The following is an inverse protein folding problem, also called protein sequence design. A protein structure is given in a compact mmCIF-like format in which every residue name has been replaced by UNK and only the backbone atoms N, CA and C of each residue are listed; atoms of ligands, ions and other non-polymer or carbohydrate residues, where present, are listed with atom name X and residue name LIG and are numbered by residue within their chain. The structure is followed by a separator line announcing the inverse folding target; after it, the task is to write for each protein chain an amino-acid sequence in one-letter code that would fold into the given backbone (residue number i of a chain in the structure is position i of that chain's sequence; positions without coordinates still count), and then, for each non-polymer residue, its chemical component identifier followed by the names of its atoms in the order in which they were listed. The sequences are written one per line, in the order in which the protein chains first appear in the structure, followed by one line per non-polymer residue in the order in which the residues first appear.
data_IF_454967362336
#
_entry.id   IF_454967362336
#
_cell.length_a   1.000
_cell.length_b   1.000
_cell.length_c   1.000
_cell.angle_alpha   90.00
_cell.angle_beta   90.00
_cell.angle_gamma   90.00
#
_symmetry.space_group_name_H-M   'P 1'
#
loop_
_entity.id
_entity.type
_entity.pdbx_description
1 polymer ?
#
# COMPACT_ATOMS: atom_id res chain seq x y z
N UNK A 1 -27.62 -30.24 4.14
CA UNK A 1 -27.70 -29.07 3.93
C UNK A 1 -26.89 -27.94 2.83
N UNK A 2 -25.31 -28.23 3.38
CA UNK A 2 -24.03 -27.07 2.96
C UNK A 2 -23.78 -28.16 1.56
N UNK A 3 -23.96 -28.96 1.34
CA UNK A 3 -23.58 -29.73 0.24
C UNK A 3 -24.09 -29.09 -1.34
N UNK A 4 -25.34 -29.00 -1.27
CA UNK A 4 -26.13 -28.47 -2.29
C UNK A 4 -26.13 -27.00 -3.10
N UNK A 5 -25.44 -26.19 -1.97
CA UNK A 5 -25.13 -24.92 -2.43
C UNK A 5 -24.01 -24.76 -2.67
N UNK A 6 -22.55 -25.35 -3.03
CA UNK A 6 -21.93 -25.37 -3.55
C UNK A 6 -21.50 -25.90 -4.93
N UNK A 7 -22.27 -26.35 -5.60
CA UNK A 7 -22.66 -27.21 -6.54
C UNK A 7 -23.25 -26.45 -7.41
N UNK A 8 -23.79 -25.65 -7.35
CA UNK A 8 -24.68 -24.10 -8.23
C UNK A 8 -23.51 -23.64 -8.00
N UNK A 9 -22.30 -23.09 -7.00
CA UNK A 9 -21.55 -21.80 -7.34
C UNK A 9 -20.54 -22.34 -8.56
N UNK A 10 -20.42 -23.44 -8.79
CA UNK A 10 -19.52 -23.75 -9.67
C UNK A 10 -19.43 -24.06 -11.00
N UNK A 11 -21.01 -23.78 -11.35
CA UNK A 11 -21.66 -24.49 -12.59
C UNK A 11 -21.70 -22.82 -13.36
N UNK A 12 -21.89 -21.58 -12.91
CA UNK A 12 -21.80 -20.87 -13.54
C UNK A 12 -20.41 -19.62 -13.39
N UNK A 13 -19.58 -19.78 -13.18
CA UNK A 13 -18.73 -18.87 -12.62
C UNK A 13 -16.81 -19.70 -13.43
N UNK A 14 -16.59 -18.72 -14.13
CA UNK A 14 -15.07 -19.21 -14.25
C UNK A 14 -14.23 -19.20 -13.34
N UNK A 15 -13.72 -19.93 -12.75
CA UNK A 15 -13.05 -20.07 -11.42
C UNK A 15 -11.31 -20.05 -11.91
N UNK A 16 -10.82 -18.58 -11.55
CA UNK A 16 -9.63 -19.19 -11.45
C UNK A 16 -8.87 -20.05 -11.08
N UNK A 17 -7.47 -20.54 -11.82
CA UNK A 17 -6.76 -22.35 -11.57
C UNK A 17 -6.44 -21.97 -10.34
N UNK A 18 -5.94 -20.58 -9.61
CA UNK A 18 -5.58 -20.61 -8.37
C UNK A 18 -6.61 -20.60 -7.52
N UNK A 19 -7.91 -20.26 -7.74
CA UNK A 19 -9.04 -20.45 -6.65
C UNK A 19 -9.14 -21.93 -6.78
N UNK A 20 -9.62 -22.41 -7.63
CA UNK A 20 -9.53 -24.00 -8.06
C UNK A 20 -8.97 -24.85 -6.97
N UNK A 21 -7.68 -24.40 -7.06
CA UNK A 21 -6.63 -25.54 -6.02
C UNK A 21 -6.86 -24.85 -4.74
N UNK A 22 -7.50 -23.85 -4.40
CA UNK A 22 -7.51 -23.61 -2.69
C UNK A 22 -9.06 -24.41 -2.31
N UNK A 23 -9.75 -24.06 -3.18
CA UNK A 23 -11.28 -24.62 -2.77
C UNK A 23 -10.99 -26.62 -3.23
N UNK A 24 -10.52 -27.05 -4.23
CA UNK A 24 -10.04 -28.81 -3.52
C UNK A 24 -9.14 -29.21 -2.59
N UNK A 25 -8.68 -28.46 -2.30
CA UNK A 25 -7.64 -28.80 -1.26
C UNK A 25 -8.30 -28.29 0.07
N UNK A 26 -9.47 -27.86 0.43
CA UNK A 26 -10.20 -27.18 1.45
C UNK A 26 -9.34 -25.89 1.80
N UNK A 27 -8.88 -25.55 1.35
CA UNK A 27 -8.07 -24.09 1.75
C UNK A 27 -8.48 -23.19 2.02
N UNK A 28 -8.77 -22.34 3.10
CA UNK A 28 -9.30 -20.93 3.28
C UNK A 28 -8.98 -20.16 2.16
N UNK A 29 -9.46 -19.37 1.11
CA UNK A 29 -8.55 -18.10 0.79
C UNK A 29 -8.37 -16.98 1.17
N UNK A 30 -9.49 -16.99 2.51
CA UNK A 30 -8.95 -15.52 3.24
C UNK A 30 -9.38 -16.04 4.33
N UNK A 31 -8.04 -16.48 5.48
CA UNK A 31 -8.01 -16.41 7.07
C UNK A 31 -6.68 -15.58 6.56
N UNK A 32 -6.48 -14.12 6.38
CA UNK A 32 -5.70 -13.23 6.81
C UNK A 32 -5.62 -12.81 8.38
N UNK A 33 -4.67 -13.17 9.01
CA UNK A 33 -4.68 -13.03 10.50
C UNK A 33 -4.79 -11.54 10.54
N UNK A 34 -4.75 -10.68 9.76
CA UNK A 34 -4.35 -8.77 9.81
C UNK A 34 -5.62 -7.93 8.79
N UNK A 35 -6.62 -7.54 9.61
CA UNK A 35 -7.87 -6.73 8.69
C UNK A 35 -6.40 -5.82 8.00
N UNK A 36 -6.65 -5.42 6.38
CA UNK A 36 -6.81 -4.31 5.50
C UNK A 36 -7.60 -3.27 5.61
N UNK A 37 -7.26 -1.97 5.74
CA UNK A 37 -8.19 -0.58 5.45
C UNK A 37 -7.82 -0.28 4.24
N UNK A 38 -8.86 0.45 3.33
CA UNK A 38 -8.26 1.51 2.08
C UNK A 38 -8.42 3.06 2.34
N UNK A 39 -7.63 4.09 2.64
CA UNK A 39 -7.68 4.99 3.08
C UNK A 39 -7.53 5.53 1.74
N UNK A 40 -8.92 6.80 1.74
CA UNK A 40 -8.84 7.66 0.52
C UNK A 40 -8.02 9.01 1.44
N UNK A 41 -6.50 9.41 0.17
CA UNK A 41 -6.25 10.84 0.68
C UNK A 41 -5.99 11.74 -0.32
N UNK A 42 -7.02 11.78 -1.22
CA UNK A 42 -7.25 12.17 -2.37
C UNK A 42 -7.73 13.92 -1.70
N UNK A 43 -6.68 14.87 -2.60
CA UNK A 43 -7.08 16.26 -2.59
C UNK A 43 -8.76 16.31 -2.52
N UNK A 44 -8.57 17.43 -1.32
CA UNK A 44 -10.25 17.99 -0.90
C UNK A 44 -10.96 18.16 -2.43
N UNK A 45 -10.23 19.04 -3.39
CA UNK A 45 -11.05 19.26 -4.70
C UNK A 45 -11.59 18.51 -5.52
N UNK A 46 -10.75 17.01 -5.58
CA UNK A 46 -11.05 16.19 -6.51
C UNK A 46 -11.57 14.97 -5.97
N UNK A 47 -12.28 14.70 -4.49
CA UNK A 47 -12.50 14.01 -3.82
C UNK A 47 -14.19 13.33 -4.34
N UNK A 48 -14.03 11.98 -4.69
CA UNK A 48 -15.67 11.88 -5.17
C UNK A 48 -16.15 11.60 -3.64
N UNK A 49 -16.94 11.92 -3.66
CA UNK A 49 -17.68 11.99 -2.33
C UNK A 49 -18.56 10.65 -2.13
N UNK A 50 -18.64 9.98 -1.67
CA UNK A 50 -19.69 8.92 -1.05
C UNK A 50 -20.86 9.55 -0.17
N UNK A 51 -22.31 9.15 -1.31
CA UNK A 51 -23.58 10.24 -0.50
C UNK A 51 -23.91 9.06 1.06
N UNK A 52 -24.57 9.57 2.08
CA UNK A 52 -24.82 8.83 3.33
C UNK A 52 -25.78 7.83 2.71
N UNK A 53 -25.49 6.68 3.82
CA UNK A 53 -26.23 5.44 3.30
C UNK A 53 -27.99 5.85 3.93
N UNK A 54 -27.75 6.23 4.50
CA UNK A 54 -29.42 7.33 5.16
C UNK A 54 -30.29 8.53 4.37
N UNK A 55 -29.65 8.43 2.90
CA UNK A 55 -29.68 9.68 2.68
C UNK A 55 -31.40 10.14 2.21
N UNK A 56 -32.02 9.00 2.32
CA UNK A 56 -33.41 9.41 1.97
C UNK A 56 -34.20 10.09 3.76
N UNK A 57 -33.43 9.74 4.83
CA UNK A 57 -33.83 9.97 6.00
C UNK A 57 -33.71 11.78 6.05
N UNK A 58 -32.80 12.46 5.23
CA UNK A 58 -31.76 13.34 5.78
C UNK A 58 -33.08 14.60 5.35
N UNK A 59 -33.48 15.61 5.94
CA UNK A 59 -33.98 16.73 5.69
C UNK A 59 -33.72 16.80 4.12
N UNK A 60 -34.65 17.50 3.16
CA UNK A 60 -34.34 18.14 1.79
C UNK A 60 -33.61 19.04 1.43
N UNK A 61 -33.50 20.15 2.95
CA UNK A 61 -33.21 21.29 2.95
C UNK A 61 -31.43 21.25 3.20
N UNK A 62 -30.68 19.90 3.90
CA UNK A 62 -29.73 19.52 4.60
C UNK A 62 -28.55 19.74 3.48
N UNK A 63 -27.82 20.73 4.15
CA UNK A 63 -25.95 20.39 2.60
C UNK A 63 -25.39 19.41 3.13
N UNK A 64 -25.85 18.33 4.26
CA UNK A 64 -24.89 16.80 4.75
C UNK A 64 -25.34 15.98 3.94
N UNK A 65 -25.64 15.51 2.95
CA UNK A 65 -25.74 14.75 2.09
C UNK A 65 -24.36 13.55 1.81
N UNK A 66 -22.96 13.83 1.72
CA UNK A 66 -22.31 13.33 1.95
C UNK A 66 -21.61 12.40 3.26
N UNK A 67 -21.20 10.91 2.95
CA UNK A 67 -20.21 10.92 4.04
C UNK A 67 -19.01 11.10 4.34
N UNK A 68 -18.42 11.71 5.80
CA UNK A 68 -17.36 11.94 5.83
C UNK A 68 -15.94 11.04 5.54
N UNK A 69 -15.30 12.07 5.02
CA UNK A 69 -13.90 11.06 4.54
C UNK A 69 -12.98 10.72 5.73
N UNK A 70 -11.79 10.12 5.29
CA UNK A 70 -11.00 9.72 6.44
C UNK A 70 -10.17 10.97 7.20
N UNK A 71 -10.04 12.01 6.21
CA UNK A 71 -9.34 13.05 6.74
C UNK A 71 -10.41 14.15 7.53
N UNK A 72 -11.27 14.33 7.04
CA UNK A 72 -12.19 14.71 8.16
C UNK A 72 -12.57 14.24 9.69
N UNK A 73 -12.76 12.48 9.37
CA UNK A 73 -12.57 11.78 10.30
C UNK A 73 -11.68 11.91 11.38
N UNK A 74 -10.32 12.20 10.85
CA UNK A 74 -9.73 12.03 11.68
C UNK A 74 -9.07 13.73 11.92
N UNK A 75 -9.63 14.81 11.62
CA UNK A 75 -9.08 15.98 12.20
C UNK A 75 -9.95 16.62 12.99
N UNK A 76 -11.28 15.32 13.01
CA UNK A 76 -12.44 15.92 14.15
C UNK A 76 -12.50 15.21 15.40
N UNK A 77 -11.23 14.13 16.03
CA UNK A 77 -11.16 12.99 16.71
C UNK A 77 -10.34 14.27 17.79
N UNK A 78 -10.40 13.51 19.18
CA UNK A 78 -10.50 14.51 20.29
C UNK A 78 -9.86 13.38 21.43
N UNK A 79 -8.76 12.35 20.71
CA UNK A 79 -7.83 11.67 21.58
C UNK A 79 -6.42 11.26 20.04
N UNK A 80 -5.61 10.70 20.80
CA UNK A 80 -4.47 10.19 19.52
C UNK A 80 -3.15 11.47 18.94
N UNK A 81 -3.12 12.29 19.63
CA UNK A 81 -2.51 13.59 19.33
C UNK A 81 -1.64 13.22 18.68
N UNK A 82 -0.39 12.29 18.86
CA UNK A 82 0.86 11.71 18.05
C UNK A 82 0.98 10.93 17.27
N UNK A 83 -0.40 10.26 16.78
CA UNK A 83 -0.36 9.17 15.65
C UNK A 83 -0.99 10.41 14.73
N UNK A 84 -0.26 9.89 13.07
CA UNK A 84 -0.84 10.59 11.81
C UNK A 84 -1.94 9.57 11.58
N UNK A 85 -2.34 10.05 10.41
CA UNK A 85 -4.00 9.60 9.81
C UNK A 85 -4.14 7.96 9.41
N UNK A 86 -2.85 7.48 9.07
CA UNK A 86 -2.81 5.90 8.57
C UNK A 86 -2.57 4.97 10.08
N UNK A 87 -2.03 5.85 10.98
CA UNK A 87 -1.71 5.08 12.38
C UNK A 87 -2.99 5.01 12.98
N UNK A 88 -3.42 6.32 13.05
CA UNK A 88 -4.27 6.35 13.77
C UNK A 88 -5.89 5.12 13.72
N UNK A 89 -6.03 5.01 11.88
CA UNK A 89 -7.02 4.25 11.18
C UNK A 89 -6.20 2.38 11.52
N UNK A 90 -5.03 2.13 11.87
CA UNK A 90 -4.41 1.14 11.74
C UNK A 90 -4.82 0.35 13.47
N UNK A 91 -4.52 1.20 14.55
CA UNK A 91 -5.03 1.09 15.52
C UNK A 91 -6.42 1.60 16.16
N UNK A 92 -7.10 2.15 15.41
CA UNK A 92 -8.47 2.49 16.19
C UNK A 92 -9.52 1.53 14.78
N UNK A 93 -10.73 0.76 15.35
CA UNK A 93 -11.74 0.77 14.49
C UNK A 93 -13.15 2.10 15.23
N UNK A 94 -13.77 2.27 13.57
CA UNK A 94 -15.02 2.93 14.01
C UNK A 94 -16.02 2.34 14.42
N UNK A 95 -16.31 2.49 15.46
CA UNK A 95 -17.97 1.92 16.32
C UNK A 95 -19.45 2.62 15.73
N UNK A 96 -20.37 2.06 15.05
CA UNK A 96 -21.27 2.81 14.80
C UNK A 96 -22.14 2.63 15.73
N UNK A 97 -22.57 3.42 16.74
CA UNK A 97 -23.60 3.33 17.00
C UNK A 97 -24.61 4.54 17.09
N UNK A 98 -25.97 4.37 16.39
CA UNK A 98 -27.25 5.29 16.08
C UNK A 98 -27.23 5.54 17.60
N UNK A 99 -26.88 7.33 18.18
CA UNK A 99 -28.05 7.92 19.36
C UNK A 99 -27.08 9.37 19.07
N UNK A 100 -28.19 10.19 18.89
CA UNK A 100 -27.44 11.64 18.99
C UNK A 100 -27.25 11.51 20.93
N UNK A 101 -25.64 11.94 20.56
CA UNK A 101 -25.13 12.01 21.42
C UNK A 101 -25.25 13.96 21.89
N UNK A 102 -26.54 13.75 22.34
CA UNK A 102 -27.13 14.85 23.36
C UNK A 102 -26.52 16.09 24.00
N UNK A 103 -25.90 16.79 24.32
CA UNK A 103 -25.25 17.60 25.44
C UNK A 103 -25.80 17.11 27.05
N UNK A 104 -25.08 16.29 27.42
CA UNK A 104 -25.81 16.20 29.02
C UNK A 104 -23.81 17.09 29.37
N UNK A 105 -24.47 18.16 29.87
CA UNK A 105 -23.49 18.74 30.76
C UNK A 105 -24.05 17.61 31.91
N UNK A 106 -22.51 17.26 33.08
CA UNK A 106 -22.54 17.30 34.48
C UNK A 106 -22.31 15.57 34.98
N UNK A 107 -20.57 15.93 34.68
CA UNK A 107 -19.85 15.09 36.42
C UNK A 107 -20.63 14.10 36.48
N UNK A 108 -19.80 12.93 35.76
CA UNK A 108 -19.34 11.59 36.51
C UNK A 108 -18.25 11.23 36.37
N UNK A 109 -17.23 11.10 36.77
CA UNK A 109 -15.71 10.42 36.87
C UNK A 109 -16.25 9.28 36.23
N UNK A 110 -16.32 8.97 34.99
CA UNK A 110 -16.27 7.97 33.80
C UNK A 110 -14.83 7.49 34.24
N UNK A 111 -14.01 6.39 34.97
CA UNK A 111 -13.28 5.17 35.01
C UNK A 111 -13.12 4.69 33.32
N UNK A 112 -12.48 5.59 32.43
CA UNK A 112 -12.09 5.40 31.26
C UNK A 112 -10.66 5.77 30.43
N UNK A 113 -10.14 6.24 30.98
CA UNK A 113 -8.98 6.51 30.67
C UNK A 113 -7.64 5.34 31.33
N UNK A 114 -8.12 3.82 30.74
CA UNK A 114 -7.07 2.73 30.42
C UNK A 114 -6.39 3.04 29.55
N UNK A 115 -4.88 3.61 29.60
CA UNK A 115 -4.19 3.52 28.56
C UNK A 115 -3.82 2.24 28.31
N UNK A 116 -3.50 1.81 26.82
CA UNK A 116 -3.06 0.18 26.45
C UNK A 116 -1.82 0.42 25.55
N UNK A 117 -0.48 0.07 26.50
CA UNK A 117 0.89 0.09 25.06
C UNK A 117 0.44 -1.20 23.86
N UNK A 118 0.88 -0.77 22.41
CA UNK A 118 0.60 -1.35 21.94
C UNK A 118 2.03 -2.13 21.19
N UNK A 119 2.47 -3.00 20.84
CA UNK A 119 3.56 -3.78 19.89
C UNK A 119 3.61 -2.34 18.91
N UNK A 120 4.91 -2.14 18.87
CA UNK A 120 5.50 -1.19 18.02
C UNK A 120 5.17 0.09 17.86
N UNK A 121 4.48 0.88 19.49
CA UNK A 121 4.33 2.08 19.48
C UNK A 121 5.20 2.42 20.69
N UNK A 122 5.82 3.34 20.57
CA UNK A 122 6.88 3.78 21.91
C UNK A 122 6.23 4.23 23.13
N UNK A 123 4.69 4.51 22.95
CA UNK A 123 3.29 5.50 24.04
C UNK A 123 2.62 4.81 23.64
N UNK A 124 1.70 5.15 25.37
CA UNK A 124 0.21 4.71 25.62
C UNK A 124 -0.67 5.42 24.34
N UNK A 125 -1.78 4.52 24.26
CA UNK A 125 -2.74 5.00 23.53
C UNK A 125 -4.05 4.60 24.01
N UNK A 126 -5.16 5.34 24.33
CA UNK A 126 -6.06 5.47 24.85
C UNK A 126 -7.30 3.93 23.93
N UNK A 127 -8.31 3.46 24.95
CA UNK A 127 -8.91 2.64 24.68
C UNK A 127 -9.73 3.23 23.72
N UNK A 128 -10.04 3.83 23.58
CA UNK A 128 -11.78 5.04 23.06
C UNK A 128 -10.95 6.14 22.83
N UNK A 129 -11.15 6.79 21.61
CA UNK A 129 -11.28 8.27 20.86
C UNK A 129 -12.32 8.39 20.72
N UNK A 130 -13.54 9.66 20.79
CA UNK A 130 -14.41 9.64 20.64
C UNK A 130 -14.00 11.13 19.21
N UNK A 131 -14.98 11.84 18.52
CA UNK A 131 -15.76 12.83 17.70
C UNK A 131 -17.00 13.07 17.99
N UNK A 132 -17.76 14.11 17.43
CA UNK A 132 -18.84 14.94 17.67
C UNK A 132 -19.77 13.19 17.19
N UNK A 133 -19.98 12.98 16.20
CA UNK A 133 -21.06 11.77 16.09
C UNK A 133 -20.18 10.41 15.84
N UNK A 134 -19.19 10.43 16.38
CA UNK A 134 -18.03 8.99 15.83
C UNK A 134 -17.61 8.43 17.56
N UNK A 135 -17.25 7.41 17.52
CA UNK A 135 -16.40 6.84 18.86
C UNK A 135 -15.76 5.60 18.43
N UNK A 136 -14.20 5.36 18.08
CA UNK A 136 -13.27 5.23 17.89
C UNK A 136 -12.62 3.90 19.19
N UNK A 137 -12.95 2.98 18.35
CA UNK A 137 -12.30 1.71 19.78
C UNK A 137 -11.00 1.10 18.96
N UNK A 138 -10.01 0.82 20.11
CA UNK A 138 -9.24 0.27 20.02
C UNK A 138 -9.11 -0.92 19.39
N UNK A 139 -8.21 -1.45 18.52
CA UNK A 139 -8.27 -2.61 17.79
C UNK A 139 -7.91 -4.00 18.43
N UNK A 140 -8.01 -5.05 18.22
CA UNK A 140 -8.04 -6.06 19.36
C UNK A 140 -6.79 -6.93 18.07
N UNK A 141 -7.17 -7.01 16.75
CA UNK A 141 -6.10 -7.66 15.86
C UNK A 141 -5.30 -6.18 15.19
N UNK A 142 -4.14 -6.45 14.91
CA UNK A 142 -3.67 -5.94 13.61
C UNK A 142 -4.18 -5.70 12.31
N UNK A 143 -4.27 -4.05 11.98
CA UNK A 143 -4.57 -3.73 10.71
C UNK A 143 -3.79 -3.31 9.67
N UNK A 144 -3.82 -3.29 8.62
CA UNK A 144 -2.56 -2.46 7.79
C UNK A 144 -3.87 -1.32 7.14
N UNK A 145 -3.35 -0.92 6.28
CA UNK A 145 -3.87 0.36 5.59
C UNK A 145 -3.27 0.48 4.15
N UNK A 146 -3.74 0.54 2.90
CA UNK A 146 -3.31 1.22 2.16
C UNK A 146 -4.06 2.60 1.22
N UNK A 147 -3.21 2.81 0.13
CA UNK A 147 -4.03 3.81 -0.58
C UNK A 147 -4.00 4.21 -2.25
N UNK A 148 -4.29 4.38 -3.07
CA UNK A 148 -3.25 4.80 -4.09
C UNK A 148 -2.73 6.02 -3.96
N UNK A 149 -1.32 5.64 -4.38
CA UNK A 149 -0.23 6.71 -4.34
C UNK A 149 0.13 7.68 -5.54
N UNK A 150 0.72 8.55 -5.08
CA UNK A 150 0.01 9.69 -6.34
C UNK A 150 1.88 9.72 -6.60
N UNK A 151 1.99 9.62 -8.01
CA UNK A 151 3.19 10.50 -8.43
C UNK A 151 3.98 11.59 -8.38
N UNK A 152 5.04 11.97 -8.07
CA UNK A 152 5.45 13.59 -8.02
C UNK A 152 4.79 14.07 -9.55
N UNK A 153 4.66 13.23 -10.30
CA UNK A 153 4.11 13.97 -11.72
C UNK A 153 3.05 14.63 -11.41
N UNK A 154 2.57 14.18 -9.95
CA UNK A 154 0.90 14.38 -10.20
C UNK A 154 0.73 15.66 -9.12
N UNK A 155 2.19 16.77 -8.93
CA UNK A 155 2.12 17.81 -8.63
C UNK A 155 1.72 18.02 -6.81
N UNK A 156 0.44 18.86 -6.81
CA UNK A 156 -0.51 19.18 -5.36
C UNK A 156 -0.85 17.71 -5.23
N UNK A 157 -1.18 17.07 -5.62
CA UNK A 157 -1.92 15.80 -5.09
C UNK A 157 -0.64 14.87 -4.19
N UNK A 158 0.32 14.83 -4.85
CA UNK A 158 1.40 14.00 -4.27
C UNK A 158 2.15 14.75 -2.89
N UNK A 159 1.94 16.05 -2.85
CA UNK A 159 2.46 17.16 -1.79
C UNK A 159 1.47 17.05 -0.94
N UNK A 160 0.02 16.77 -0.82
CA UNK A 160 -0.82 16.55 -0.08
C UNK A 160 -0.99 15.51 0.35
N UNK A 161 -0.89 14.44 0.07
CA UNK A 161 -0.81 13.32 0.20
C UNK A 161 0.46 12.87 1.07
N UNK A 162 1.73 12.96 1.20
CA UNK A 162 3.03 12.97 1.62
C UNK A 162 2.44 13.94 3.24
N UNK A 163 2.15 14.67 3.01
CA UNK A 163 1.18 15.40 4.60
C UNK A 163 0.55 14.62 5.08
N UNK A 164 -0.53 14.23 4.44
CA UNK A 164 -1.47 13.21 5.30
C UNK A 164 -1.49 12.33 6.08
N UNK A 165 -0.48 11.60 5.02
CA UNK A 165 0.32 10.72 6.00
C UNK A 165 1.23 10.56 6.76
N UNK A 166 2.35 11.53 6.37
CA UNK A 166 3.23 11.56 7.54
C UNK A 166 2.88 12.56 8.66
N UNK A 167 2.42 13.56 8.21
CA UNK A 167 2.22 15.35 9.91
C UNK A 167 1.13 14.45 10.89
N UNK A 168 1.30 14.17 11.89
CA UNK A 168 0.08 14.05 13.35
C UNK A 168 0.14 15.41 13.08
N UNK A 169 -1.72 15.62 13.43
CA UNK A 169 -2.27 16.70 13.61
C UNK A 169 -3.23 16.95 14.93
N UNK A 170 -3.62 17.83 15.31
CA UNK A 170 -4.78 17.62 16.24
C UNK A 170 -5.08 19.03 16.79
N UNK A 171 -6.61 18.62 16.88
CA UNK A 171 -7.39 19.92 17.08
C UNK A 171 -7.35 21.45 15.90
N UNK A 172 -6.60 21.26 14.71
CA UNK A 172 -6.50 21.80 13.55
C UNK A 172 -6.35 20.98 12.22
N UNK A 173 -6.51 21.75 11.52
CA UNK A 173 -7.11 21.23 10.04
C UNK A 173 -6.08 21.31 9.25
N UNK A 174 -5.39 19.94 8.13
CA UNK A 174 -4.25 20.27 7.41
C UNK A 174 -4.23 21.40 6.26
N UNK A 175 -5.61 22.14 6.34
CA UNK A 175 -5.74 23.68 5.65
C UNK A 175 -5.41 24.85 6.32
N UNK A 176 -5.77 24.62 7.98
CA UNK A 176 -5.22 25.94 8.95
C UNK A 176 -3.58 25.22 9.22
N UNK A 177 -3.03 24.88 9.15
CA UNK A 177 -1.58 24.29 9.48
C UNK A 177 -1.09 24.60 7.87
N UNK A 178 -1.76 24.42 6.68
CA UNK A 178 -1.08 25.42 5.30
C UNK A 178 -1.09 26.60 5.71
N UNK A 179 -1.91 27.22 6.08
CA UNK A 179 -1.61 28.77 6.70
C UNK A 179 -1.08 29.68 5.44
N UNK A 180 -0.17 30.57 5.48
CA UNK A 180 0.29 31.18 4.35
C UNK A 180 0.81 30.75 3.48
N UNK A 181 1.22 29.21 3.09
CA UNK A 181 1.68 29.11 1.97
C UNK A 181 0.76 28.65 1.38
N UNK A 182 1.05 29.50 -0.36
CA UNK A 182 0.21 29.43 -1.59
C UNK A 182 -0.01 27.96 -1.94
N UNK A 183 1.07 26.79 -2.04
CA UNK A 183 0.46 25.38 -2.56
C UNK A 183 1.06 24.63 -1.38
N UNK A 184 0.75 23.18 -1.64
CA UNK A 184 1.24 22.41 -1.05
C UNK A 184 2.50 21.68 -1.08
N UNK A 185 3.08 21.96 -1.68
CA UNK A 185 4.37 21.97 -2.44
C UNK A 185 5.49 22.95 -1.65
N UNK A 186 4.89 24.08 -1.27
CA UNK A 186 5.91 24.80 -0.14
C UNK A 186 5.72 24.78 1.07
N UNK A 187 4.33 24.19 1.33
CA UNK A 187 3.93 23.87 2.83
C UNK A 187 5.11 22.72 2.60
N UNK A 188 4.65 21.36 1.83
CA UNK A 188 5.92 20.02 1.87
C UNK A 188 7.07 20.20 2.54
N UNK A 189 7.76 21.12 1.32
CA UNK A 189 9.19 21.81 1.49
C UNK A 189 9.55 22.27 2.65
N UNK A 190 8.94 23.25 3.21
CA UNK A 190 9.06 23.88 4.60
C UNK A 190 9.29 22.97 5.97
N UNK A 191 7.65 21.76 5.22
CA UNK A 191 8.14 20.60 6.46
C UNK A 191 9.38 19.91 6.57
N UNK A 192 9.57 19.46 5.22
CA UNK A 192 11.07 18.97 5.01
C UNK A 192 12.46 19.44 5.62
N UNK A 193 12.30 20.67 5.76
CA UNK A 193 13.92 21.55 6.72
C UNK A 193 13.22 21.34 7.80
N UNK A 194 12.62 21.22 8.59
CA UNK A 194 12.36 21.34 9.98
C UNK A 194 12.68 20.11 10.40
N UNK A 195 13.03 19.69 11.72
CA UNK A 195 13.63 18.83 12.73
C UNK A 195 12.20 17.88 12.91
N UNK A 196 12.16 16.92 13.39
CA UNK A 196 11.27 15.80 13.96
C UNK A 196 10.21 16.45 14.93
N UNK A 197 11.01 16.78 15.91
CA UNK A 197 11.20 17.37 17.08
C UNK A 197 10.18 18.62 17.48
N UNK A 198 10.40 19.71 16.32
CA UNK A 198 9.99 20.52 15.87
C UNK A 198 8.43 20.44 14.92
N UNK A 199 8.17 19.08 14.52
CA UNK A 199 7.20 18.95 13.77
C UNK A 199 7.14 18.89 12.36
N UNK A 200 8.78 18.73 11.89
CA UNK A 200 9.03 18.10 10.84
C UNK A 200 8.68 16.94 10.13
N UNK A 201 8.34 16.87 8.75
CA UNK A 201 8.26 15.38 7.98
C UNK A 201 9.60 14.94 7.55
N UNK A 202 9.74 13.64 8.49
CA UNK A 202 10.86 12.72 7.77
C UNK A 202 10.37 12.39 6.58
N UNK A 203 11.24 12.54 4.89
CA UNK A 203 11.18 12.11 3.87
C UNK A 203 12.56 11.60 4.00
N UNK A 204 12.32 9.92 3.55
CA UNK A 204 13.57 9.38 3.27
C UNK A 204 14.46 9.65 1.76
N UNK A 205 15.58 10.55 2.16
CA UNK A 205 15.81 10.94 1.12
C UNK A 205 16.70 9.74 0.25
N UNK A 206 15.97 8.50 0.39
CA UNK A 206 16.63 7.14 0.43
C UNK A 206 16.39 6.96 -1.52
N UNK A 207 15.94 7.86 -2.47
CA UNK A 207 16.09 7.57 -3.61
C UNK A 207 16.66 7.76 -4.37
N UNK A 208 18.26 8.51 -3.99
CA UNK A 208 19.37 8.64 -4.36
C UNK A 208 19.96 7.59 -3.98
N UNK A 209 19.75 6.29 -3.42
CA UNK A 209 21.21 5.47 -2.54
C UNK A 209 20.64 3.95 -3.47
N UNK A 210 19.72 4.21 -3.91
CA UNK A 210 19.66 2.35 -4.59
C UNK A 210 20.77 2.23 -5.42
N UNK A 211 21.23 2.93 -6.47
CA UNK A 211 22.33 3.00 -7.20
C UNK A 211 23.20 2.00 -6.32
N UNK A 212 23.99 1.13 -6.19
CA UNK A 212 24.64 1.00 -5.49
C UNK A 212 25.63 0.39 -6.37
N UNK A 213 26.28 0.07 -7.48
CA UNK A 213 27.15 0.19 -8.69
C UNK A 213 26.68 1.23 -9.68
N UNK A 214 27.97 1.95 -10.00
CA UNK A 214 27.82 2.70 -11.78
C UNK A 214 27.59 1.98 -12.48
N UNK A 215 27.68 0.41 -12.47
CA UNK A 215 26.98 -0.01 -13.75
C UNK A 215 25.52 -0.08 -14.03
N UNK A 216 25.17 -0.59 -13.24
CA UNK A 216 23.12 -0.28 -12.94
C UNK A 216 22.71 1.24 -14.09
N UNK A 217 23.43 2.46 -14.24
CA UNK A 217 23.51 3.58 -14.55
C UNK A 217 23.76 3.18 -16.14
N UNK A 218 24.47 2.60 -16.61
CA UNK A 218 25.05 2.28 -18.10
C UNK A 218 24.23 1.46 -18.87
N UNK A 219 23.63 0.81 -18.12
CA UNK A 219 22.21 -0.22 -18.95
C UNK A 219 21.10 0.41 -19.73
N UNK A 220 20.54 1.43 -18.63
CA UNK A 220 19.41 2.46 -19.23
C UNK A 220 19.68 3.38 -20.11
N UNK A 221 20.93 3.64 -20.77
CA UNK A 221 21.51 4.96 -21.64
C UNK A 221 22.10 3.72 -22.89
N UNK A 222 22.16 2.97 -22.87
CA UNK A 222 22.17 2.69 -24.09
C UNK A 222 21.16 2.36 -25.13
N UNK A 223 20.25 2.44 -24.92
CA UNK A 223 19.21 2.65 -25.92
C UNK A 223 18.35 1.07 -25.78
N UNK A 224 17.32 0.87 -26.31
CA UNK A 224 16.78 0.01 -27.06
C UNK A 224 17.32 -0.78 -28.10
N UNK A 225 17.89 -0.37 -28.72
CA UNK A 225 18.64 -1.03 -29.61
C UNK A 225 19.41 -2.16 -29.48
N UNK A 226 20.40 -2.06 -28.57
CA UNK A 226 21.36 -2.43 -27.85
C UNK A 226 20.66 -3.33 -26.98
N UNK A 227 20.12 -3.39 -26.13
CA UNK A 227 18.93 -4.38 -25.72
C UNK A 227 18.34 -5.19 -26.40
N UNK A 228 17.86 -5.38 -27.68
CA UNK A 228 17.28 -5.91 -28.48
C UNK A 228 18.42 -7.04 -29.42
N UNK A 229 19.43 -6.11 -29.62
CA UNK A 229 20.90 -6.78 -30.29
C UNK A 229 21.43 -8.02 -28.72
N UNK A 230 21.39 -7.85 -27.92
CA UNK A 230 21.86 -8.84 -26.58
C UNK A 230 20.96 -9.78 -27.11
N UNK A 231 19.53 -9.54 -26.32
CA UNK A 231 18.40 -10.34 -26.67
C UNK A 231 18.52 -11.51 -27.95
N UNK A 232 18.97 -10.87 -29.34
CA UNK A 232 19.03 -11.76 -30.17
C UNK A 232 20.21 -12.59 -30.16
N UNK A 233 21.59 -12.14 -29.17
CA UNK A 233 23.00 -13.10 -29.66
C UNK A 233 22.37 -13.88 -28.69
N UNK A 234 21.87 -13.51 -27.67
CA UNK A 234 20.94 -14.58 -26.21
C UNK A 234 20.50 -15.80 -27.22
N UNK A 235 19.74 -15.15 -28.17
CA UNK A 235 18.59 -16.55 -28.42
C UNK A 235 19.03 -17.53 -29.72
N UNK A 236 20.07 -16.76 -30.19
CA UNK A 236 20.79 -17.45 -31.04
C UNK A 236 21.53 -18.40 -30.50
N UNK A 237 21.86 -18.16 -29.05
CA UNK A 237 22.86 -19.55 -28.63
C UNK A 237 22.07 -19.72 -27.21
N UNK A 238 20.99 -19.80 -27.16
CA UNK A 238 19.91 -20.21 -26.52
C UNK A 238 19.61 -21.83 -27.11
N UNK A 239 19.61 -23.25 -26.22
CA UNK A 239 19.27 -24.21 -26.81
C UNK A 239 18.21 -24.46 -27.08
N UNK A 240 17.50 -25.60 -27.73
CA UNK A 240 16.04 -25.87 -28.53
C UNK A 240 14.83 -25.79 -27.11
N UNK A 241 15.21 -26.32 -26.02
CA UNK A 241 14.50 -26.26 -24.99
C UNK A 241 14.23 -25.08 -24.09
N UNK A 242 15.11 -24.43 -24.18
CA UNK A 242 15.07 -22.91 -23.71
C UNK A 242 14.55 -21.87 -25.04
N UNK A 243 14.20 -21.64 -26.09
CA UNK A 243 13.84 -21.18 -26.78
C UNK A 243 12.36 -21.33 -27.01
N UNK A 244 12.10 -23.26 -27.16
CA UNK A 244 10.43 -23.02 -27.13
C UNK A 244 10.12 -22.60 -25.37
N UNK A 245 10.80 -22.90 -24.26
CA UNK A 245 10.06 -22.14 -23.12
C UNK A 245 9.63 -20.51 -23.50
N UNK A 246 10.60 -19.86 -23.92
CA UNK A 246 10.72 -18.56 -23.95
C UNK A 246 9.74 -17.98 -24.93
N UNK A 247 9.41 -18.65 -26.02
CA UNK A 247 8.75 -18.18 -26.55
C UNK A 247 7.09 -18.77 -26.04
N UNK A 248 6.92 -20.22 -25.67
CA UNK A 248 5.65 -20.51 -24.83
C UNK A 248 5.53 -19.56 -23.73
N UNK A 249 6.40 -19.54 -22.94
CA UNK A 249 6.22 -18.47 -21.44
C UNK A 249 5.74 -16.89 -22.35
N UNK A 250 6.08 -16.35 -23.29
CA UNK A 250 5.67 -14.98 -23.80
C UNK A 250 4.30 -15.11 -24.55
N UNK A 251 3.99 -16.05 -25.13
CA UNK A 251 2.83 -16.77 -25.33
C UNK A 251 1.72 -16.24 -24.51
N UNK A 252 1.90 -17.00 -23.47
CA UNK A 252 1.29 -16.72 -22.04
C UNK A 252 0.78 -15.43 -21.07
N UNK A 253 2.48 -15.07 -21.24
CA UNK A 253 2.27 -13.88 -20.51
C UNK A 253 1.75 -12.40 -21.30
N UNK A 254 1.34 -12.88 -22.45
CA UNK A 254 0.50 -11.67 -23.49
C UNK A 254 -0.98 -11.83 -22.72
N UNK A 255 -1.14 -13.20 -22.86
CA UNK A 255 -2.69 -13.28 -21.90
C UNK A 255 -2.81 -13.07 -20.42
N UNK A 256 -2.31 -12.23 -19.99
CA UNK A 256 -2.13 -12.05 -18.46
C UNK A 256 -1.67 -13.37 -17.50
N UNK A 257 -1.90 -14.44 -18.08
CA UNK A 257 -1.36 -16.04 -17.00
C UNK A 257 -0.07 -15.86 -16.12
N UNK A 258 0.03 -16.56 -15.48
CA UNK A 258 1.32 -16.96 -14.76
C UNK A 258 1.86 -18.10 -15.04
N UNK A 259 2.77 -17.70 -15.64
CA UNK A 259 4.09 -19.13 -15.79
C UNK A 259 5.04 -19.59 -14.81
N UNK A 260 4.85 -20.79 -14.88
CA UNK A 260 5.96 -21.44 -13.34
C UNK A 260 6.91 -22.43 -14.48
N UNK A 261 8.21 -22.05 -14.58
CA UNK A 261 9.37 -22.54 -15.10
C UNK A 261 9.87 -23.53 -13.95
N UNK A 262 9.74 -24.92 -14.15
CA UNK A 262 10.82 -25.75 -13.18
C UNK A 262 12.05 -26.78 -13.99
N UNK A 263 13.36 -26.72 -13.02
CA UNK A 263 14.42 -27.60 -13.89
C UNK A 263 15.52 -28.01 -12.66
N UNK A 264 15.93 -29.09 -12.91
CA UNK A 264 16.56 -29.28 -12.76
C UNK A 264 18.22 -28.62 -12.84
N UNK A 265 19.30 -28.45 -11.46
CA UNK A 265 20.72 -27.61 -11.32
C UNK A 265 21.42 -28.01 -12.70
N UNK A 266 21.57 -26.50 -13.42
CA UNK A 266 22.60 -26.36 -14.31
C UNK A 266 22.06 -26.38 -15.30
N UNK A 267 20.53 -26.37 -15.43
CA UNK A 267 19.78 -26.10 -16.85
C UNK A 267 19.88 -24.85 -17.59
N UNK A 268 20.40 -23.94 -17.03
CA UNK A 268 20.29 -22.50 -17.69
C UNK A 268 19.08 -21.66 -17.10
N UNK A 269 18.31 -22.18 -16.13
CA UNK A 269 17.54 -21.25 -15.82
C UNK A 269 17.60 -19.67 -15.47
N UNK A 270 18.55 -19.40 -15.32
CA UNK A 270 19.46 -17.96 -14.79
C UNK A 270 19.73 -17.37 -16.44
N UNK A 271 19.62 -18.10 -17.04
CA UNK A 271 20.20 -17.52 -18.50
C UNK A 271 18.59 -17.25 -18.86
N UNK A 272 17.83 -18.19 -19.01
CA UNK A 272 17.09 -17.67 -19.47
C UNK A 272 15.78 -16.23 -18.94
N UNK A 273 16.25 -16.61 -17.48
CA UNK A 273 15.64 -15.19 -16.68
C UNK A 273 15.98 -13.65 -17.26
N UNK A 274 17.20 -13.92 -17.68
CA UNK A 274 17.72 -12.66 -18.32
C UNK A 274 17.57 -12.45 -19.70
N UNK A 275 16.53 -13.93 -20.15
CA UNK A 275 16.05 -13.54 -22.00
C UNK A 275 14.77 -12.49 -21.22
N UNK A 276 14.36 -13.25 -20.46
CA UNK A 276 13.06 -12.50 -20.16
C UNK A 276 13.15 -11.17 -19.89
N UNK A 277 14.19 -10.59 -18.91
CA UNK A 277 14.91 -9.43 -18.73
C UNK A 277 15.09 -8.26 -19.66
N UNK A 278 15.67 -9.08 -20.95
CA UNK A 278 15.99 -8.03 -21.59
C UNK A 278 14.92 -7.88 -23.08
N UNK A 279 13.97 -8.82 -23.38
CA UNK A 279 12.77 -8.49 -23.96
C UNK A 279 12.16 -8.00 -23.47
N UNK A 280 11.48 -7.66 -21.79
CA UNK A 280 10.67 -7.16 -21.44
C UNK A 280 11.32 -4.71 -21.00
N UNK A 281 12.36 -5.26 -21.12
CA UNK A 281 13.13 -4.22 -21.16
C UNK A 281 13.35 -3.32 -22.60
N UNK A 282 13.34 -3.76 -23.59
CA UNK A 282 13.35 -3.76 -24.63
C UNK A 282 11.66 -3.04 -25.09
N UNK A 283 10.77 -3.89 -24.44
CA UNK A 283 9.65 -3.05 -24.67
C UNK A 283 9.32 -1.80 -23.43
N UNK A 284 10.06 -1.41 -22.35
CA UNK A 284 10.07 -0.48 -21.82
C UNK A 284 9.28 -0.86 -20.39
N UNK A 285 9.07 -2.13 -20.16
CA UNK A 285 8.44 -2.61 -18.94
C UNK A 285 9.20 -2.39 -17.60
N UNK A 286 8.87 -1.96 -16.45
CA UNK A 286 9.49 -2.10 -15.18
C UNK A 286 9.39 -3.27 -14.97
N UNK A 287 10.50 -4.32 -14.44
CA UNK A 287 11.13 -5.41 -14.12
C UNK A 287 11.22 -5.26 -13.02
N UNK A 288 11.06 -6.24 -11.59
CA UNK A 288 11.15 -6.66 -10.53
C UNK A 288 11.60 -8.16 -10.57
N UNK A 289 13.08 -8.36 -10.00
CA UNK A 289 13.51 -9.52 -9.89
C UNK A 289 13.05 -9.91 -8.09
N UNK A 290 12.60 -11.16 -7.92
CA UNK A 290 12.82 -11.79 -6.74
C UNK A 290 13.12 -12.77 -5.79
N UNK A 291 13.39 -12.81 -4.82
CA UNK A 291 13.58 -14.50 -4.87
C UNK A 291 13.61 -14.20 -2.99
N UNK A 292 13.81 -15.56 -2.30
CA UNK A 292 12.98 -16.06 -1.30
C UNK A 292 14.04 -15.50 0.10
N UNK A 293 15.42 -16.14 -0.58
CA UNK A 293 16.93 -15.75 0.26
C UNK A 293 17.72 -14.45 -0.41
N UNK A 294 18.31 -13.47 0.75
CA UNK A 294 19.44 -12.95 0.24
C UNK A 294 20.48 -13.26 -0.74
N UNK A 295 21.14 -14.55 -0.61
CA UNK A 295 21.89 -15.13 -1.38
C UNK A 295 21.36 -15.08 -2.87
N UNK A 296 20.20 -15.91 -2.86
CA UNK A 296 19.42 -15.69 -4.25
C UNK A 296 19.09 -14.76 -5.09
N UNK A 297 18.40 -13.67 -3.87
CA UNK A 297 18.32 -12.62 -4.54
C UNK A 297 19.63 -11.74 -5.39
N UNK A 298 20.80 -12.21 -4.81
CA UNK A 298 22.09 -11.51 -5.24
C UNK A 298 22.54 -12.26 -6.19
N UNK A 299 22.63 -13.21 -6.36
CA UNK A 299 22.31 -14.26 -7.73
C UNK A 299 21.92 -13.93 -8.76
N UNK A 300 20.76 -12.94 -9.08
CA UNK A 300 19.78 -12.83 -9.64
C UNK A 300 20.07 -11.25 -10.31
N UNK A 301 20.58 -10.64 -9.35
CA UNK A 301 21.13 -8.74 -9.82
C UNK A 301 19.89 -8.68 -9.33
N UNK A 302 18.63 -9.29 -8.01
CA UNK A 302 17.20 -8.94 -7.51
C UNK A 302 17.27 -8.48 -6.42
N UNK A 303 16.20 -8.46 -5.98
CA UNK A 303 15.85 -8.11 -4.27
C UNK A 303 15.30 -9.64 -3.68
N UNK A 304 15.49 -9.69 -2.04
CA UNK A 304 13.88 -10.77 -1.52
C UNK A 304 12.88 -10.06 -1.62
N UNK A 305 12.04 -11.66 -1.11
CA UNK A 305 10.68 -10.79 -1.78
C UNK A 305 10.33 -9.97 -0.44
N UNK A 306 11.26 -10.35 0.67
CA UNK A 306 10.66 -9.72 2.06
C UNK A 306 11.49 -8.05 1.59
N UNK A 307 12.20 -7.95 0.72
CA UNK A 307 12.81 -6.73 1.03
C UNK A 307 11.63 -5.66 -0.13
N UNK A 308 11.34 -6.25 -1.09
CA UNK A 308 10.46 -6.27 -2.16
C UNK A 308 9.13 -5.37 -1.55
N UNK A 309 8.63 -6.29 -0.43
CA UNK A 309 7.46 -6.31 0.30
C UNK A 309 7.74 -5.26 1.13
N UNK A 310 8.94 -5.15 1.65
CA UNK A 310 8.85 -4.72 3.06
C UNK A 310 9.39 -5.15 4.25
N UNK A 311 8.93 -6.36 4.30
CA UNK A 311 8.99 -7.37 5.21
C UNK A 311 10.44 -7.37 5.98
N UNK A 312 10.89 -7.30 7.24
CA UNK A 312 12.00 -7.13 7.80
C UNK A 312 12.05 -8.08 8.89
N UNK A 313 13.13 -8.55 9.10
CA UNK A 313 13.43 -10.16 10.09
C UNK A 313 12.94 -9.79 11.49
N UNK A 314 13.18 -8.53 11.83
CA UNK A 314 12.65 -8.23 13.39
C UNK A 314 11.59 -7.36 13.05
N UNK A 315 10.98 -7.73 12.45
CA UNK A 315 9.43 -6.76 12.32
C UNK A 315 8.34 -7.88 11.16
N UNK A 316 7.32 -8.39 11.89
CA UNK A 316 6.43 -8.76 11.14
C UNK A 316 5.56 -7.82 10.29
N UNK A 317 5.60 -6.69 10.10
CA UNK A 317 4.97 -4.83 9.67
C UNK A 317 5.83 -5.66 8.74
N UNK A 318 4.93 -5.57 7.32
CA UNK A 318 6.01 -4.82 6.00
C UNK A 318 6.07 -3.14 6.49
N UNK A 319 6.98 -2.88 5.58
CA UNK A 319 7.29 -1.31 6.05
C UNK A 319 7.06 -0.88 4.64
N UNK A 320 5.43 -0.37 4.38
CA UNK A 320 5.29 -0.14 3.62
C UNK A 320 5.77 1.44 2.61
N UNK A 321 6.41 1.97 3.10
CA UNK A 321 7.20 3.12 2.59
C UNK A 321 8.41 3.03 1.72
N UNK A 322 8.96 1.92 2.00
CA UNK A 322 10.09 1.20 0.92
C UNK A 322 9.14 0.31 -0.57
N UNK A 323 7.64 -0.12 -0.18
CA UNK A 323 7.41 -0.73 -1.50
C UNK A 323 7.15 0.85 -2.49
N UNK A 324 6.69 2.07 -2.02
CA UNK A 324 6.58 2.75 -3.09
C UNK A 324 7.56 3.25 -3.87
N UNK A 325 8.74 3.18 -3.00
CA UNK A 325 10.14 3.52 -3.66
C UNK A 325 10.57 2.54 -4.85
N UNK A 326 10.44 1.86 -5.18
CA UNK A 326 10.28 0.43 -5.92
C UNK A 326 9.73 1.00 -7.06
N UNK A 327 8.59 1.33 -7.08
CA UNK A 327 7.43 1.43 -8.55
C UNK A 327 7.80 2.97 -8.97
N UNK A 328 8.80 3.67 -8.50
CA UNK A 328 9.27 4.73 -8.77
C UNK A 328 10.81 4.98 -9.29
N UNK A 329 11.62 3.80 -9.70
CA UNK A 329 12.86 3.27 -9.89
C UNK A 329 12.36 3.17 -11.38
#
# INVERSE_FOLDING_TARGET
MQEKKGKEHFQNRIVGAIEAVYDVMGWHKHQSSRSVMFLKTALPSDDRRLLKPDIKDIRPDSGEIFSRTHVEKYEKRNGAEMLTMPQFFCFYREESQVEECLLESESTTDSNDELQQRPFYDGYLPKIVKSVKTKYVLRKKECFWRTFNESEFNGEKYYYQQIVTKKPIFNNTFEELKGPYRSWRDYFEHLINIPQELGGITVEQHAQSVIQSLNDVNDFERGPDVVLRELNVMLNNANSCQKSIFEGAISELKTNSVVFISGAAGTGKSYLLKMFERFYKAQKYKIFKLAPTGVASHNINGMTIHRFFGMKSSSNTPDYNKLDELNHQ
#
